data_IF_621439786252
#
_entry.id   IF_621439786252
#
_cell.length_a   1.000
_cell.length_b   1.000
_cell.length_c   1.000
_cell.angle_alpha   90.00
_cell.angle_beta   90.00
_cell.angle_gamma   90.00
#
_symmetry.space_group_name_H-M   'P 1'
#
loop_
_entity.id
_entity.type
_entity.pdbx_description
1 polymer ?
#
# COMPACT_ATOMS: atom_id res chain seq x y z
N UNK A 1 7.38 -13.53 -14.44
CA UNK A 1 6.87 -12.76 -15.20
C UNK A 1 6.05 -11.90 -13.51
N UNK A 2 6.92 -10.84 -12.93
CA UNK A 2 6.19 -10.45 -12.03
C UNK A 2 5.02 -9.41 -12.43
N UNK A 3 4.18 -10.20 -11.92
CA UNK A 3 2.49 -9.60 -12.25
C UNK A 3 2.34 -8.25 -11.70
N UNK A 4 1.73 -7.37 -12.74
CA UNK A 4 1.79 -5.55 -11.50
C UNK A 4 0.19 -5.59 -11.69
N UNK A 5 -0.04 -5.04 -10.29
CA UNK A 5 -1.56 -4.89 -9.97
C UNK A 5 -2.05 -3.24 -9.88
N UNK A 6 -3.06 -2.88 -11.01
CA UNK A 6 -3.32 -1.39 -10.97
C UNK A 6 -4.26 -0.90 -10.06
N UNK A 7 -4.29 0.08 -9.26
CA UNK A 7 -5.19 0.50 -8.49
C UNK A 7 -5.93 1.83 -8.95
N UNK A 8 -7.44 2.08 -9.28
CA UNK A 8 -7.94 3.64 -9.78
C UNK A 8 -8.16 4.11 -8.29
N UNK A 9 -7.77 5.20 -7.88
CA UNK A 9 -8.21 6.06 -6.97
C UNK A 9 -9.38 6.97 -6.73
N UNK A 10 -9.66 7.77 -6.06
CA UNK A 10 -11.17 8.38 -6.08
C UNK A 10 -11.28 9.39 -7.24
N UNK A 11 -9.76 9.83 -7.36
CA UNK A 11 -9.33 11.34 -7.89
C UNK A 11 -9.40 10.49 -9.73
N UNK A 12 -9.70 10.16 -9.66
CA UNK A 12 -9.33 8.96 -11.31
C UNK A 12 -7.76 8.30 -11.30
N UNK A 13 -6.94 8.91 -10.58
CA UNK A 13 -5.67 8.18 -11.30
C UNK A 13 -5.21 6.84 -11.02
N UNK A 14 -4.57 6.47 -12.03
CA UNK A 14 -4.31 4.38 -11.78
C UNK A 14 -2.52 4.84 -11.12
N UNK A 15 -2.78 3.97 -9.92
CA UNK A 15 -0.73 3.48 -9.83
C UNK A 15 -0.84 2.07 -9.55
N UNK A 16 0.59 1.78 -10.31
CA UNK A 16 1.22 0.52 -10.15
C UNK A 16 1.53 -0.09 -9.27
N UNK A 17 0.90 -0.97 -8.46
CA UNK A 17 1.87 -2.11 -7.52
C UNK A 17 2.61 -2.97 -8.11
N UNK A 18 3.56 -3.80 -7.30
CA UNK A 18 3.88 -5.22 -7.53
C UNK A 18 2.63 -6.06 -6.92
N UNK A 19 2.52 -6.93 -7.42
CA UNK A 19 1.22 -8.10 -7.31
C UNK A 19 1.71 -9.16 -6.04
N UNK A 20 2.48 -8.50 -5.46
CA UNK A 20 3.71 -9.37 -4.27
C UNK A 20 3.07 -11.03 -4.36
N UNK A 21 1.95 -11.07 -3.41
CA UNK A 21 1.05 -12.35 -3.81
C UNK A 21 -0.23 -12.31 -4.59
N UNK A 22 -0.67 -11.46 -4.77
CA UNK A 22 -1.94 -11.15 -5.35
C UNK A 22 -1.98 -11.70 -6.93
N UNK A 23 -2.57 -12.67 -7.15
CA UNK A 23 -2.66 -12.99 -8.54
C UNK A 23 -3.63 -12.99 -8.97
N UNK A 24 -3.71 -11.25 -10.20
CA UNK A 24 -5.02 -10.96 -10.77
C UNK A 24 -6.03 -11.66 -11.62
N UNK A 25 -6.44 -12.19 -11.47
CA UNK A 25 -7.53 -12.98 -12.27
C UNK A 25 -7.20 -12.66 -13.79
N UNK A 26 -7.23 -13.32 -14.60
CA UNK A 26 -7.49 -12.87 -16.28
C UNK A 26 -8.60 -12.10 -16.30
N UNK A 27 -9.77 -11.80 -15.54
CA UNK A 27 -10.96 -10.95 -15.55
C UNK A 27 -10.79 -9.62 -14.62
N UNK A 28 -9.60 -9.49 -13.91
CA UNK A 28 -9.17 -8.27 -13.38
C UNK A 28 -8.09 -7.62 -13.94
N UNK A 29 -8.31 -7.49 -16.00
CA UNK A 29 -7.60 -6.46 -16.86
C UNK A 29 -8.30 -4.64 -16.73
N UNK A 30 -9.06 -4.63 -15.80
CA UNK A 30 -9.26 -3.23 -14.86
C UNK A 30 -8.55 -2.81 -13.87
N UNK A 31 -8.32 -1.53 -13.50
CA UNK A 31 -8.00 -1.19 -12.41
C UNK A 31 -8.96 -1.95 -11.08
N UNK A 32 -8.59 -1.95 -10.06
CA UNK A 32 -8.76 -2.22 -8.55
C UNK A 32 -9.72 -0.67 -8.02
N UNK A 33 -11.12 -0.54 -8.06
CA UNK A 33 -11.55 0.44 -8.12
C UNK A 33 -11.28 0.65 -6.39
N UNK A 34 -10.29 1.97 -5.92
CA UNK A 34 -10.25 2.71 -4.63
C UNK A 34 -10.54 3.63 -4.63
N UNK A 35 -11.76 3.68 -3.35
CA UNK A 35 -12.44 4.45 -2.70
C UNK A 35 -12.12 5.85 -1.64
N UNK A 36 -10.63 5.72 -2.44
CA UNK A 36 -9.91 7.22 -1.67
C UNK A 36 -8.74 7.30 -2.20
N UNK A 37 -8.75 8.79 -1.63
CA UNK A 37 -7.63 9.69 -2.82
C UNK A 37 -6.38 9.29 -3.19
N UNK A 38 -5.98 9.82 -4.20
CA UNK A 38 -4.20 9.14 -4.86
C UNK A 38 -3.31 9.13 -3.69
N UNK A 39 -2.73 10.70 -3.14
CA UNK A 39 -2.05 10.30 -1.78
C UNK A 39 -2.47 9.58 -1.01
N UNK A 40 -3.64 9.13 -0.41
CA UNK A 40 -3.51 7.85 0.33
C UNK A 40 -3.05 6.84 -0.25
N UNK A 41 -3.23 6.36 -1.37
CA UNK A 41 -2.54 4.71 -1.94
C UNK A 41 -1.22 4.69 -2.11
N UNK A 42 -0.66 6.16 -2.58
CA UNK A 42 0.51 6.33 -2.86
C UNK A 42 1.60 5.70 -0.92
N UNK A 43 0.73 6.55 -0.06
CA UNK A 43 1.55 6.00 1.05
C UNK A 43 0.90 4.67 1.41
N UNK A 44 -0.23 4.11 0.88
CA UNK A 44 -0.19 3.23 1.33
C UNK A 44 0.71 1.66 0.63
N UNK A 45 1.52 2.61 -0.75
CA UNK A 45 2.14 1.65 -1.28
C UNK A 45 3.72 1.77 -0.70
N UNK A 46 4.15 2.54 -0.37
CA UNK A 46 5.08 2.93 0.30
C UNK A 46 5.22 1.71 1.73
N UNK A 47 4.20 1.99 2.54
CA UNK A 47 4.21 0.79 3.75
C UNK A 47 4.33 -0.37 3.03
N UNK A 48 3.76 -0.73 1.91
CA UNK A 48 4.13 -2.25 1.57
C UNK A 48 5.55 -2.98 1.09
N UNK A 49 5.88 -1.27 0.09
CA UNK A 49 7.72 -1.55 -0.25
C UNK A 49 8.52 -1.84 0.58
N UNK A 50 8.24 -0.99 1.93
CA UNK A 50 9.07 -0.82 2.85
C UNK A 50 9.29 -2.51 3.81
N UNK A 51 7.95 -2.83 3.84
CA UNK A 51 7.68 -3.94 5.34
C UNK A 51 8.09 -5.31 4.12
N UNK A 52 7.91 -5.34 2.81
CA UNK A 52 8.33 -6.37 1.39
C UNK A 52 9.61 -6.26 1.65
N UNK A 53 10.25 -4.85 1.28
CA UNK A 53 11.86 -4.95 1.99
C UNK A 53 12.90 -5.44 3.18
N UNK A 54 11.96 -4.70 4.21
CA UNK A 54 12.74 -4.91 5.04
C UNK A 54 12.65 -6.95 5.42
N UNK A 55 11.71 -7.63 5.20
CA UNK A 55 11.68 -9.01 5.34
C UNK A 55 12.43 -9.85 4.19
N UNK A 56 12.56 -9.12 3.20
CA UNK A 56 13.78 -10.04 2.18
C UNK A 56 15.15 -9.53 2.52
N UNK A 57 15.36 -8.25 3.45
CA UNK A 57 16.93 -8.03 3.66
C UNK A 57 17.05 -8.48 5.06
N UNK A 58 16.05 -8.69 5.81
CA UNK A 58 16.27 -9.45 6.89
C UNK A 58 16.30 -8.11 8.28
N UNK A 59 15.63 -6.95 7.63
CA UNK A 59 15.72 -5.47 8.70
C UNK A 59 15.26 -5.75 9.98
N UNK A 60 16.04 -5.52 11.16
CA UNK A 60 15.86 -5.87 12.81
C UNK A 60 14.36 -4.87 12.78
N UNK A 61 13.20 -5.54 13.59
CA UNK A 61 12.33 -5.25 14.17
C UNK A 61 12.48 -3.71 14.79
N UNK A 62 13.38 -3.35 15.41
CA UNK A 62 13.42 -2.13 16.45
C UNK A 62 13.81 -0.90 14.84
N UNK A 63 14.45 -1.35 14.03
CA UNK A 63 14.98 -0.46 12.47
C UNK A 63 13.62 -0.06 12.18
N UNK A 64 12.13 -0.92 11.93
CA UNK A 64 11.52 -1.18 10.89
C UNK A 64 9.60 -0.63 11.86
N UNK A 65 10.25 -0.56 13.92
CA UNK A 65 9.03 0.01 14.46
C UNK A 65 9.65 1.58 14.30
N UNK A 66 11.03 2.13 14.38
CA UNK A 66 11.05 3.21 14.10
C UNK A 66 10.72 3.69 13.08
N UNK A 67 10.42 3.24 11.71
CA UNK A 67 10.26 3.81 10.61
C UNK A 67 8.87 3.61 10.35
N UNK A 68 7.86 3.15 11.06
CA UNK A 68 6.62 2.75 11.55
C UNK A 68 5.92 3.71 12.48
N UNK A 69 6.47 4.23 13.13
CA UNK A 69 6.48 5.48 13.95
C UNK A 69 6.63 6.89 13.43
N UNK A 70 7.51 7.08 12.66
CA UNK A 70 7.81 7.93 11.78
C UNK A 70 6.86 8.37 10.42
N UNK A 71 6.35 7.42 9.97
CA UNK A 71 5.31 6.80 8.83
C UNK A 71 3.87 7.42 9.13
N UNK A 72 3.57 6.91 10.68
CA UNK A 72 2.31 7.32 11.13
C UNK A 72 1.99 9.03 11.18
N UNK A 73 3.43 9.46 12.25
CA UNK A 73 3.52 10.71 12.18
C UNK A 73 3.33 11.56 11.37
N UNK A 74 3.87 11.34 10.06
CA UNK A 74 3.83 11.99 8.89
C UNK A 74 2.34 11.84 8.24
N UNK A 75 1.47 10.69 8.04
CA UNK A 75 0.13 10.25 8.31
C UNK A 75 -0.48 11.46 8.68
N UNK A 76 -0.49 11.52 9.85
CA UNK A 76 -1.65 12.44 10.79
C UNK A 76 -0.83 13.99 10.44
N UNK A 77 0.12 14.33 10.18
CA UNK A 77 0.34 15.88 9.37
C UNK A 77 -0.08 15.95 8.01
N UNK A 78 -0.82 14.70 7.27
CA UNK A 78 -0.87 14.97 6.18
C UNK A 78 -2.42 14.78 6.00
N UNK A 79 -2.69 14.25 7.18
CA UNK A 79 -4.34 14.64 7.37
C UNK A 79 -5.02 13.21 6.44
N UNK A 80 -4.34 12.26 5.97
CA UNK A 80 -4.30 11.13 5.43
C UNK A 80 -4.32 9.78 6.61
N UNK A 81 -3.80 10.00 7.96
CA UNK A 81 -3.98 8.62 8.91
C UNK A 81 -5.00 7.79 8.83
N UNK A 82 -6.68 8.65 8.78
CA UNK A 82 -7.70 7.56 8.55
C UNK A 82 -7.81 7.14 8.17
N UNK A 83 -7.89 7.00 6.12
CA UNK A 83 -7.89 6.91 4.88
C UNK A 83 -6.57 5.63 5.00
N UNK A 84 -5.30 5.97 5.01
CA UNK A 84 -4.18 4.93 5.17
C UNK A 84 -4.65 3.53 6.28
N UNK A 85 -4.70 3.78 7.41
CA UNK A 85 -4.71 2.74 8.12
C UNK A 85 -6.05 1.94 7.98
N UNK A 86 -7.05 2.59 7.49
CA UNK A 86 -8.07 1.85 7.13
C UNK A 86 -7.76 0.82 5.90
N UNK A 87 -7.58 1.23 4.54
CA UNK A 87 -6.78 0.70 3.70
C UNK A 87 -5.39 -0.67 3.75
N UNK A 88 -4.61 0.03 5.11
CA UNK A 88 -3.84 -1.13 5.49
C UNK A 88 -4.72 -2.36 6.53
N UNK A 89 -5.68 -2.06 7.01
CA UNK A 89 -6.31 -2.72 7.64
C UNK A 89 -7.04 -4.06 6.94
N UNK A 90 -7.73 -3.21 6.06
CA UNK A 90 -8.64 -3.86 4.60
C UNK A 90 -8.24 -4.81 3.81
N UNK A 91 -6.57 -4.51 2.93
CA UNK A 91 -5.85 -5.33 2.41
C UNK A 91 -5.35 -6.07 3.01
N UNK A 92 -5.15 -6.07 4.30
CA UNK A 92 -4.29 -6.86 5.30
C UNK A 92 -5.50 -8.55 5.14
N UNK A 93 -6.55 -8.18 4.76
CA UNK A 93 -7.50 -9.25 5.11
C UNK A 93 -8.12 -9.77 3.78
N UNK A 94 -7.41 -9.47 2.65
CA UNK A 94 -7.91 -9.77 1.61
C UNK A 94 -6.74 -10.31 0.62
N UNK A 95 -5.55 -9.86 1.22
CA UNK A 95 -4.28 -11.11 0.64
C UNK A 95 -3.82 -11.96 2.11
#
# INVERSE_FOLDING_TARGET
>A
AAKVLQLRSADGKVLVAPAWDYRPTAAQSLPLEMRVPSRALERVLQYWTKHSLAKATGESRGSLARWDADFHRRLEEDGLAKEVLQLLTKISSVL
#
